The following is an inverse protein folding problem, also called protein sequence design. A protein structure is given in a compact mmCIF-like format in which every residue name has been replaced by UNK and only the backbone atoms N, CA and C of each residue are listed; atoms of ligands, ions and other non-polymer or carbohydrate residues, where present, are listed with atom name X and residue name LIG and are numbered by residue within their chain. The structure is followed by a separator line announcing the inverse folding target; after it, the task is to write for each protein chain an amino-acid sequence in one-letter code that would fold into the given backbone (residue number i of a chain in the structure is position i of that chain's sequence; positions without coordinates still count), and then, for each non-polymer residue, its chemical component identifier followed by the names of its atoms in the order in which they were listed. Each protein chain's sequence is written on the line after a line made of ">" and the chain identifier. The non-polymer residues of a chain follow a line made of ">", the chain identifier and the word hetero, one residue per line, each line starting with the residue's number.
data_IF_473876386422
#
_entry.id   IF_473876386422
#
_cell.length_a   1.000
_cell.length_b   1.000
_cell.length_c   1.000
_cell.angle_alpha   90.00
_cell.angle_beta   90.00
_cell.angle_gamma   90.00
#
_symmetry.space_group_name_H-M   'P 1'
#
loop_
_entity.id
_entity.type
_entity.pdbx_description
1 polymer ?
#
# COMPACT_ATOMS: atom_id res chain seq x y z
N UNK A 1 11.32 -20.39 19.37
CA UNK A 1 11.82 -18.97 18.55
C UNK A 1 10.56 -18.80 18.23
N UNK A 2 9.67 -17.45 18.36
CA UNK A 2 8.71 -17.18 17.46
C UNK A 2 8.11 -17.28 15.95
N UNK A 3 7.17 -17.45 15.49
CA UNK A 3 7.47 -17.75 13.82
C UNK A 3 6.00 -16.37 13.31
N UNK A 4 7.19 -15.72 12.46
CA UNK A 4 6.13 -14.68 11.75
C UNK A 4 5.44 -15.15 10.25
N UNK A 5 4.81 -15.56 9.73
CA UNK A 5 4.57 -15.24 8.14
C UNK A 5 4.05 -14.04 7.46
N UNK A 6 5.18 -13.55 6.55
CA UNK A 6 4.81 -12.45 6.04
C UNK A 6 3.86 -13.24 4.90
N UNK A 7 3.20 -12.45 4.06
CA UNK A 7 2.07 -13.11 3.12
C UNK A 7 2.32 -12.31 1.20
N UNK A 8 3.50 -11.48 1.55
CA UNK A 8 4.25 -11.35 0.31
C UNK A 8 5.27 -10.96 0.09
N UNK A 9 6.16 -11.65 -0.81
CA UNK A 9 7.93 -11.57 -0.67
C UNK A 9 8.54 -10.52 -1.41
N UNK A 10 7.42 -9.97 -2.74
CA UNK A 10 8.10 -8.69 -3.97
C UNK A 10 8.24 -7.48 -3.87
N UNK A 11 7.39 -6.92 -2.70
CA UNK A 11 7.76 -5.77 -2.42
C UNK A 11 8.52 -5.17 -1.04
N UNK A 12 9.18 -3.71 -2.15
CA UNK A 12 10.40 -3.18 -0.87
C UNK A 12 9.80 -3.26 0.72
N UNK A 13 8.91 -2.80 1.17
CA UNK A 13 8.19 -2.59 2.11
C UNK A 13 8.29 -4.07 3.19
N UNK A 14 7.83 -5.11 2.83
CA UNK A 14 8.20 -6.09 3.22
C UNK A 14 9.54 -6.91 3.67
N UNK A 15 10.37 -6.18 3.01
CA UNK A 15 11.79 -6.08 3.51
C UNK A 15 12.11 -5.70 4.89
N UNK A 16 11.36 -4.11 5.10
CA UNK A 16 11.52 -3.75 6.48
C UNK A 16 10.62 -4.59 7.70
N UNK A 17 9.74 -5.16 7.57
CA UNK A 17 8.81 -6.00 7.86
C UNK A 17 9.89 -7.21 8.62
N UNK A 18 10.52 -7.59 6.92
CA UNK A 18 11.55 -9.26 7.57
C UNK A 18 12.37 -8.68 8.70
N UNK A 19 13.50 -7.61 8.11
CA UNK A 19 14.12 -6.95 8.57
C UNK A 19 13.84 -6.55 10.52
N UNK A 20 12.77 -6.13 11.00
CA UNK A 20 12.49 -5.82 12.09
C UNK A 20 12.42 -6.80 12.71
N UNK A 21 11.64 -7.95 12.49
CA UNK A 21 10.94 -9.12 12.72
C UNK A 21 12.24 -9.84 13.33
N UNK A 22 12.79 -9.91 12.37
CA UNK A 22 14.37 -10.95 12.46
C UNK A 22 14.95 -10.22 13.31
N UNK A 23 15.50 -9.44 13.68
CA UNK A 23 16.34 -8.35 14.27
C UNK A 23 15.33 -8.39 16.12
N UNK A 24 14.30 -8.25 16.07
CA UNK A 24 13.51 -8.70 16.94
C UNK A 24 13.56 -10.34 17.60
N UNK A 25 14.50 -10.99 17.01
CA UNK A 25 14.57 -12.97 17.47
C UNK A 25 12.94 -13.67 16.89
N UNK A 26 12.69 -13.19 15.91
CA UNK A 26 11.70 -13.96 15.23
C UNK A 26 12.18 -14.74 13.94
N UNK A 27 11.57 -16.08 14.14
CA UNK A 27 11.88 -16.56 12.74
C UNK A 27 10.81 -15.97 11.47
N UNK A 28 10.91 -15.76 10.61
CA UNK A 28 10.55 -15.11 9.51
C UNK A 28 10.59 -15.95 8.16
N UNK A 29 9.20 -16.39 8.16
CA UNK A 29 8.65 -17.26 7.19
C UNK A 29 8.14 -16.07 5.52
N UNK A 30 8.31 -16.49 4.36
CA UNK A 30 7.55 -15.64 3.28
C UNK A 30 6.91 -16.17 2.46
N UNK A 31 5.65 -16.35 2.14
CA UNK A 31 4.62 -16.76 1.06
C UNK A 31 4.26 -15.41 -0.09
N UNK A 32 5.14 -16.24 -1.03
CA UNK A 32 5.13 -15.35 -2.33
C UNK A 32 4.23 -15.78 -3.59
N UNK A 33 3.39 -15.61 -4.40
CA UNK A 33 3.26 -16.72 -5.65
C UNK A 33 4.07 -16.54 -6.61
N UNK A 34 5.41 -15.87 -6.39
CA UNK A 34 6.01 -16.01 -7.50
C UNK A 34 7.42 -16.38 -6.61
N UNK A 35 7.82 -17.56 -7.08
CA UNK A 35 9.44 -18.32 -6.37
C UNK A 35 10.62 -17.41 -6.51
N UNK A 36 10.62 -16.54 -7.41
CA UNK A 36 11.64 -15.86 -6.53
C UNK A 36 11.04 -14.51 -6.70
N UNK A 37 11.33 -13.83 -5.30
CA UNK A 37 11.40 -12.52 -5.17
C UNK A 37 12.61 -11.93 -4.32
N UNK A 38 11.80 -10.58 -3.85
CA UNK A 38 12.94 -9.87 -3.60
C UNK A 38 13.44 -10.32 -2.07
N UNK A 39 12.54 -10.53 -1.31
CA UNK A 39 12.92 -10.83 0.28
C UNK A 39 13.64 -12.61 0.41
N UNK A 40 13.17 -13.13 -0.51
CA UNK A 40 13.71 -14.41 -0.74
C UNK A 40 15.43 -13.89 -0.67
N UNK A 41 16.24 -13.23 -1.37
CA UNK A 41 17.61 -12.53 -1.37
C UNK A 41 17.99 -11.91 0.24
N UNK A 42 17.35 -11.94 0.61
CA UNK A 42 17.51 -11.33 2.29
C UNK A 42 18.07 -12.32 3.26
N UNK A 43 18.82 -11.98 4.48
CA UNK A 43 18.98 -12.83 5.54
C UNK A 43 18.20 -12.74 6.45
N UNK A 44 17.63 -11.95 6.47
CA UNK A 44 16.34 -11.57 7.35
C UNK A 44 15.15 -12.97 7.03
N UNK A 45 15.44 -13.48 6.04
CA UNK A 45 14.22 -14.64 5.79
C UNK A 45 14.49 -16.13 5.42
N UNK A 46 13.91 -16.86 6.69
CA UNK A 46 14.23 -18.33 6.88
C UNK A 46 13.62 -18.96 6.03
N UNK A 47 12.93 -19.22 5.16
CA UNK A 47 11.98 -19.72 4.81
C UNK A 47 10.93 -19.05 3.42
N UNK A 48 11.02 -19.11 2.32
CA UNK A 48 10.44 -18.80 1.21
C UNK A 48 9.51 -19.84 0.59
N UNK A 49 7.98 -19.73 0.56
CA UNK A 49 7.11 -20.80 -0.05
C UNK A 49 6.29 -20.02 -1.10
N UNK A 50 5.81 -20.69 -2.04
CA UNK A 50 4.99 -20.74 -2.79
C UNK A 50 3.33 -20.87 -2.68
N UNK A 51 2.68 -19.97 -3.10
CA UNK A 51 1.42 -19.93 -3.08
C UNK A 51 0.23 -19.59 -4.28
N UNK A 52 -0.26 -20.00 -4.75
CA UNK A 52 -1.68 -19.44 -5.61
C UNK A 52 -1.59 -18.09 -5.00
N UNK A 53 -2.17 -17.46 -6.63
CA UNK A 53 -1.71 -16.31 -6.64
C UNK A 53 -3.38 -15.90 -6.20
N UNK A 54 -3.71 -14.76 -5.46
CA UNK A 54 -4.85 -14.17 -4.33
C UNK A 54 -6.02 -13.61 -5.78
N UNK A 55 -5.58 -13.03 -6.24
CA UNK A 55 -6.74 -12.54 -7.10
C UNK A 55 -7.63 -13.21 -7.99
N UNK A 56 -6.57 -14.49 -8.53
CA UNK A 56 -7.42 -15.18 -9.77
C UNK A 56 -7.65 -16.60 -9.13
N UNK A 57 -6.94 -17.29 -7.72
CA UNK A 57 -7.44 -18.76 -6.96
C UNK A 57 -7.19 -17.91 -5.55
N UNK A 58 -8.21 -17.44 -5.17
CA UNK A 58 -8.60 -17.01 -3.53
C UNK A 58 -8.54 -18.20 -2.61
N UNK A 59 -9.52 -19.16 -2.87
CA UNK A 59 -9.78 -19.95 -2.03
C UNK A 59 -8.35 -21.01 -2.12
N UNK A 60 -7.26 -21.42 -3.10
CA UNK A 60 -6.48 -22.09 -3.26
C UNK A 60 -5.25 -21.85 -2.61
N UNK A 61 -5.13 -20.09 -2.33
CA UNK A 61 -4.15 -19.14 -1.86
C UNK A 61 -4.51 -19.25 0.07
N UNK A 62 -5.88 -19.22 0.56
CA UNK A 62 -5.90 -19.14 1.86
C UNK A 62 -6.02 -20.41 2.37
N UNK A 63 -6.35 -21.37 1.36
CA UNK A 63 -5.67 -23.02 1.91
C UNK A 63 -4.32 -23.32 2.05
N UNK A 64 -4.00 -22.59 1.00
CA UNK A 64 -2.36 -22.59 1.72
C UNK A 64 -1.45 -22.12 2.53
N UNK A 65 -1.80 -21.03 2.76
CA UNK A 65 -1.69 -20.41 3.84
C UNK A 65 -2.02 -20.79 5.61
N UNK A 66 -3.41 -21.59 5.44
CA UNK A 66 -3.67 -22.31 6.11
C UNK A 66 -2.79 -23.39 6.71
N UNK A 67 -2.56 -24.26 5.70
CA UNK A 67 -1.37 -25.24 5.54
C UNK A 67 -0.10 -24.70 6.20
N UNK A 68 0.51 -22.98 5.85
CA UNK A 68 1.67 -22.99 6.17
C UNK A 68 1.18 -22.88 7.68
N UNK A 69 0.54 -22.07 8.09
CA UNK A 69 0.42 -21.56 9.33
C UNK A 69 0.19 -22.80 10.66
N UNK A 70 -0.43 -24.10 9.76
CA UNK A 70 -0.61 -25.19 10.77
C UNK A 70 0.87 -25.93 10.70
N UNK A 71 1.49 -25.91 9.59
CA UNK A 71 2.71 -26.61 9.82
C UNK A 71 4.27 -26.12 9.65
N UNK A 72 3.59 -24.82 9.76
CA UNK A 72 5.10 -24.13 10.57
C UNK A 72 5.16 -23.50 11.22
N UNK A 73 4.33 -23.77 12.24
CA UNK A 73 3.96 -23.38 14.04
C UNK A 73 4.51 -21.69 13.94
N UNK A 74 3.19 -21.28 13.10
CA UNK A 74 3.28 -19.92 13.10
C UNK A 74 2.59 -19.38 14.14
N UNK A 75 3.63 -18.16 14.89
CA UNK A 75 2.64 -17.54 15.45
C UNK A 75 1.97 -16.39 15.26
N UNK A 76 2.19 -15.42 14.47
CA UNK A 76 2.01 -14.26 13.75
C UNK A 76 1.34 -14.48 12.33
N UNK A 77 0.66 -13.50 12.14
CA UNK A 77 0.90 -13.64 9.94
C UNK A 77 0.11 -12.19 9.70
N UNK A 78 1.44 -11.77 9.01
CA UNK A 78 1.48 -10.25 8.81
C UNK A 78 1.36 -9.80 7.31
N UNK A 79 0.15 -9.65 6.65
CA UNK A 79 -0.11 -8.85 5.66
C UNK A 79 0.71 -7.92 4.88
N UNK A 80 1.38 -8.11 4.23
CA UNK A 80 2.29 -7.23 3.16
C UNK A 80 1.43 -5.93 2.84
N UNK A 81 1.02 -6.01 1.69
CA UNK A 81 0.05 -5.04 0.85
C UNK A 81 -1.14 -5.49 1.01
N UNK A 82 -1.81 -5.09 -0.48
CA UNK A 82 -3.21 -5.58 -1.13
C UNK A 82 -3.58 -7.13 -0.82
N UNK A 83 -2.76 -8.11 -0.61
CA UNK A 83 -3.31 -9.24 -0.38
C UNK A 83 -3.99 -9.36 1.43
N UNK A 84 -3.77 -7.92 1.91
CA UNK A 84 -4.32 -7.88 3.14
C UNK A 84 -6.17 -8.33 2.41
N UNK A 85 -6.58 -8.05 1.67
CA UNK A 85 -8.40 -7.89 1.28
C UNK A 85 -8.44 -9.53 2.13
N UNK A 86 -7.43 -10.78 1.03
CA UNK A 86 -7.58 -12.15 1.03
C UNK A 86 -7.32 -12.25 2.63
N UNK A 87 -6.23 -11.99 3.12
CA UNK A 87 -5.59 -12.53 4.61
C UNK A 87 -6.58 -12.08 5.70
N UNK A 88 -7.38 -10.99 5.06
CA UNK A 88 -8.33 -11.12 6.84
C UNK A 88 -9.29 -11.93 6.86
N UNK A 89 -9.75 -12.50 5.97
CA UNK A 89 -10.61 -13.88 5.95
C UNK A 89 -9.79 -15.57 6.46
N UNK A 90 -8.77 -15.40 6.41
CA UNK A 90 -7.53 -16.61 6.74
C UNK A 90 -8.47 -17.05 7.98
N UNK A 91 -8.67 -16.18 9.75
CA UNK A 91 -9.13 -16.75 10.33
C UNK A 91 -10.09 -17.54 10.82
N UNK A 92 -11.23 -17.34 9.79
CA UNK A 92 -11.96 -18.29 9.48
C UNK A 92 -11.67 -19.87 8.97
N UNK A 93 -10.75 -19.75 8.59
CA UNK A 93 -10.11 -21.33 7.79
C UNK A 93 -9.26 -21.79 8.85
N UNK A 94 -8.50 -21.18 9.72
CA UNK A 94 -7.37 -21.41 10.82
C UNK A 94 -8.37 -22.42 12.03
N UNK A 95 -7.46 -24.00 12.03
CA UNK A 95 -7.95 -24.91 13.35
C UNK A 95 -7.63 -24.50 14.87
N UNK A 96 -6.90 -23.29 14.76
CA UNK A 96 -6.26 -22.73 15.93
C UNK A 96 -6.00 -21.27 15.74
N UNK A 97 -6.26 -20.45 16.70
CA UNK A 97 -6.38 -19.37 16.58
C UNK A 97 -5.02 -18.85 16.19
N UNK A 98 -4.78 -18.02 15.95
CA UNK A 98 -3.07 -17.52 15.19
C UNK A 98 -3.49 -15.87 14.93
N UNK A 99 -3.31 -15.26 15.49
CA UNK A 99 -3.00 -13.30 15.22
C UNK A 99 -2.91 -13.30 13.96
N UNK A 100 -4.21 -12.94 12.82
CA UNK A 100 -3.61 -11.80 11.55
C UNK A 100 -3.77 -10.48 11.97
N UNK A 101 -2.48 -9.90 11.96
CA UNK A 101 -2.14 -8.49 11.79
C UNK A 101 -2.80 -7.38 11.07
N UNK A 102 -4.40 -7.33 10.77
CA UNK A 102 -5.33 -6.96 10.12
C UNK A 102 -6.87 -6.52 11.05
N UNK A 103 -7.61 -5.66 10.94
CA UNK A 103 -8.94 -5.59 11.16
C UNK A 103 -9.65 -6.96 10.27
N UNK A 104 -11.08 -7.11 11.08
CA UNK A 104 -11.75 -7.94 10.53
C UNK A 104 -12.23 -7.89 8.86
N UNK A 105 -12.33 -8.47 7.90
CA UNK A 105 -12.09 -8.35 6.73
C UNK A 105 -13.15 -7.74 6.21
N UNK A 106 -14.72 -7.64 6.93
CA UNK A 106 -15.93 -6.64 6.72
C UNK A 106 -15.20 -5.48 6.84
N UNK A 107 -14.39 -5.15 7.99
CA UNK A 107 -13.95 -3.17 7.89
C UNK A 107 -12.88 -2.97 6.52
N UNK A 108 -11.83 -4.51 6.55
CA UNK A 108 -10.99 -4.29 5.74
C UNK A 108 -11.48 -4.00 4.51
N UNK A 109 -12.55 -4.29 3.70
CA UNK A 109 -13.56 -4.24 2.36
C UNK A 109 -14.14 -3.28 2.34
N UNK A 110 -14.48 -2.87 3.07
CA UNK A 110 -15.89 -1.53 3.86
C UNK A 110 -14.75 -0.46 3.54
N UNK A 111 -13.75 -0.23 3.99
CA UNK A 111 -12.69 1.23 3.79
C UNK A 111 -11.85 0.83 2.14
N UNK A 112 -11.39 -0.57 2.19
CA UNK A 112 -11.10 -0.11 0.00
C UNK A 112 -12.38 0.20 -0.37
N UNK A 113 -13.20 -0.26 -0.24
CA UNK A 113 -14.47 0.37 -1.39
C UNK A 113 -14.16 2.34 -1.15
N UNK A 114 -14.19 2.93 -2.21
CA UNK A 114 -13.99 4.50 -2.23
C UNK A 114 -15.14 4.91 -1.90
N UNK A 115 -16.13 4.26 -2.07
CA UNK A 115 -17.51 5.40 -2.17
C UNK A 115 -17.68 5.25 -0.63
N UNK A 116 -17.87 3.73 0.06
CA UNK A 116 -18.77 3.16 1.69
C UNK A 116 -16.96 4.21 2.46
N UNK A 117 -15.56 4.04 1.82
CA UNK A 117 -15.13 4.65 2.68
C UNK A 117 -15.25 6.45 3.10
N UNK A 118 -15.65 7.10 2.02
CA UNK A 118 -15.93 8.41 2.10
C UNK A 118 -17.51 8.68 2.65
N UNK A 119 -18.29 7.89 2.80
CA UNK A 119 -19.59 7.61 3.42
C UNK A 119 -19.44 8.02 4.88
N UNK A 120 -18.38 6.82 5.25
CA UNK A 120 -17.90 6.81 6.51
C UNK A 120 -17.17 7.86 7.37
N UNK A 121 -16.10 8.04 6.39
CA UNK A 121 -15.30 9.15 6.60
C UNK A 121 -16.56 10.81 7.35
N UNK A 122 -16.96 11.05 5.94
CA UNK A 122 -18.28 11.87 6.06
C UNK A 122 -18.84 12.08 7.39
N UNK A 123 -19.41 10.90 7.83
CA UNK A 123 -19.91 10.14 9.18
C UNK A 123 -19.59 9.89 10.07
N UNK A 124 -18.13 10.74 10.27
CA UNK A 124 -17.47 10.86 11.46
C UNK A 124 -17.02 12.35 11.46
N UNK A 125 -17.28 13.48 10.39
CA UNK A 125 -16.93 14.62 10.12
C UNK A 125 -15.90 14.75 10.00
N UNK A 126 -14.99 14.20 9.09
CA UNK A 126 -14.07 14.24 8.68
C UNK A 126 -13.92 15.00 7.02
N UNK A 127 -13.01 15.70 6.54
CA UNK A 127 -13.36 16.35 4.97
C UNK A 127 -13.11 15.08 4.20
N UNK A 128 -13.90 15.11 3.35
CA UNK A 128 -13.71 14.57 2.20
C UNK A 128 -14.10 14.90 1.22
N UNK A 129 -14.15 14.83 -0.43
CA UNK A 129 -14.75 15.40 -1.25
C UNK A 129 -16.22 14.41 -1.76
N UNK A 130 -17.05 15.59 -2.13
CA UNK A 130 -18.65 14.68 -2.44
C UNK A 130 -18.36 13.70 -3.32
N UNK A 131 -18.44 12.50 -2.90
CA UNK A 131 -18.95 11.10 -4.06
C UNK A 131 -20.06 10.62 -4.44
N UNK A 132 -20.41 9.88 -5.35
CA UNK A 132 -21.27 9.37 -5.69
C UNK A 132 -21.46 8.01 -7.20
N UNK A 133 -22.30 7.39 -7.02
CA UNK A 133 -22.27 6.42 -7.71
C UNK A 133 -22.59 7.18 -9.14
N UNK A 134 -21.67 6.71 -10.26
CA UNK A 134 -21.68 7.14 -11.66
C UNK A 134 -23.15 7.41 -11.80
N UNK A 135 -23.91 6.63 -11.87
CA UNK A 135 -25.25 6.05 -12.44
C UNK A 135 -26.58 6.94 -11.77
N UNK A 136 -25.91 8.19 -10.63
CA UNK A 136 -26.61 8.39 -9.73
C UNK A 136 -27.63 9.78 -10.53
N UNK A 137 -28.75 10.21 -9.84
CA UNK A 137 -28.52 12.20 -9.78
C UNK A 137 -27.40 12.84 -9.14
N UNK A 138 -26.94 12.26 -7.99
CA UNK A 138 -26.16 12.81 -7.34
C UNK A 138 -24.70 13.05 -8.12
N UNK A 139 -24.04 12.08 -8.72
CA UNK A 139 -23.07 11.93 -9.57
C UNK A 139 -23.00 13.43 -10.31
N UNK A 140 -24.61 13.30 -11.08
CA UNK A 140 -24.77 14.33 -12.44
C UNK A 140 -24.94 15.81 -11.78
N UNK A 141 -24.90 16.06 -10.45
CA UNK A 141 -24.93 17.53 -9.92
C UNK A 141 -23.76 17.53 -9.53
N UNK A 142 -22.98 16.67 -9.08
CA UNK A 142 -21.48 16.57 -8.81
C UNK A 142 -20.92 16.88 -9.95
N UNK A 143 -20.84 16.70 -11.61
CA UNK A 143 -20.52 16.55 -12.56
C UNK A 143 -21.00 17.93 -13.43
N UNK A 144 -21.79 18.55 -13.15
CA UNK A 144 -22.57 20.14 -13.61
C UNK A 144 -22.46 21.07 -13.46
N UNK A 145 -21.77 20.92 -11.46
CA UNK A 145 -21.18 21.94 -10.70
C UNK A 145 -19.98 22.34 -10.88
N UNK A 146 -19.10 21.38 -11.08
CA UNK A 146 -17.41 21.59 -11.27
C UNK A 146 -16.82 20.28 -11.47
N UNK A 147 -15.55 20.74 -11.94
CA UNK A 147 -14.77 19.67 -12.44
C UNK A 147 -14.76 18.04 -11.29
N UNK A 148 -14.62 17.26 -12.03
CA UNK A 148 -14.86 15.72 -11.50
C UNK A 148 -13.65 14.83 -11.81
N UNK A 149 -13.64 13.49 -11.10
CA UNK A 149 -13.05 12.73 -11.66
C UNK A 149 -13.75 11.01 -11.50
N UNK A 150 -13.59 10.56 -12.62
CA UNK A 150 -14.13 9.70 -12.95
C UNK A 150 -13.55 8.14 -12.51
N UNK A 151 -13.55 7.51 -11.69
CA UNK A 151 -12.60 6.13 -11.11
C UNK A 151 -13.58 4.67 -10.50
N UNK A 152 -12.94 3.86 -10.69
CA UNK A 152 -13.29 2.46 -10.38
C UNK A 152 -13.64 2.81 -8.59
N UNK A 153 -14.73 2.03 -8.21
CA UNK A 153 -14.73 1.80 -6.90
C UNK A 153 -13.32 0.72 -5.94
N UNK A 154 -13.20 -0.07 -6.35
CA UNK A 154 -12.10 -1.11 -6.00
C UNK A 154 -10.95 -1.09 -7.43
N UNK A 155 -10.01 -0.55 -6.59
CA UNK A 155 -8.60 0.07 -7.82
C UNK A 155 -8.06 0.71 -6.94
N UNK A 156 -6.35 -0.05 -7.17
CA UNK A 156 -5.57 0.42 -6.78
C UNK A 156 -4.55 1.54 -7.31
N UNK A 157 -3.61 2.08 -7.36
CA UNK A 157 -2.24 2.93 -8.19
C UNK A 157 -2.59 3.83 -9.06
N UNK A 158 -4.28 4.16 -9.11
CA UNK A 158 -4.76 5.00 -9.71
C UNK A 158 -5.44 4.37 -11.22
N UNK A 159 -5.36 2.98 -11.30
CA UNK A 159 -5.82 2.71 -12.32
C UNK A 159 -7.27 2.84 -12.58
N UNK A 160 -7.67 3.42 -13.93
CA UNK A 160 -9.00 3.62 -14.20
C UNK A 160 -9.33 4.84 -14.00
N UNK A 161 -8.40 5.89 -13.05
CA UNK A 161 -8.83 7.50 -13.03
C UNK A 161 -9.18 8.17 -14.15
N UNK A 162 -9.93 8.90 -14.28
CA UNK A 162 -9.85 9.90 -15.12
C UNK A 162 -10.82 11.43 -15.24
N UNK A 163 -9.72 12.12 -15.47
CA UNK A 163 -10.38 13.82 -15.08
C UNK A 163 -11.31 14.15 -16.11
N UNK A 164 -12.48 15.14 -16.09
CA UNK A 164 -13.16 15.43 -16.39
C UNK A 164 -13.93 16.63 -16.17
N UNK A 165 -14.34 17.40 -17.10
CA UNK A 165 -14.06 18.77 -17.14
C UNK A 165 -15.94 18.95 -16.49
N UNK A 166 -15.96 20.43 -16.13
CA UNK A 166 -17.44 20.68 -15.75
C UNK A 166 -18.54 20.21 -16.95
N UNK A 167 -19.56 19.84 -16.51
CA UNK A 167 -20.55 19.31 -17.41
C UNK A 167 -19.91 18.39 -18.44
N UNK A 168 -18.82 17.76 -18.35
CA UNK A 168 -18.88 16.63 -19.31
C UNK A 168 -19.49 15.54 -18.64
N UNK A 169 -20.23 14.67 -19.98
CA UNK A 169 -20.42 13.87 -20.01
C UNK A 169 -20.35 12.54 -19.06
N UNK A 170 -20.87 11.54 -18.14
CA UNK A 170 -20.43 10.31 -17.38
C UNK A 170 -20.44 9.63 -18.35
N UNK A 171 -19.64 9.02 -18.92
CA UNK A 171 -19.24 7.57 -19.33
C UNK A 171 -18.75 6.81 -18.54
N UNK A 172 -19.37 6.30 -17.96
CA UNK A 172 -19.17 5.48 -17.15
C UNK A 172 -19.11 3.73 -17.22
N UNK A 173 -18.25 2.88 -16.88
CA UNK A 173 -18.12 1.76 -16.52
C UNK A 173 -19.39 0.85 -15.25
N UNK A 174 -19.42 0.08 -15.29
CA UNK A 174 -19.97 -0.57 -13.86
C UNK A 174 -19.68 -0.40 -12.93
N UNK A 175 -19.84 -0.08 -11.71
CA UNK A 175 -19.36 0.21 -10.53
C UNK A 175 -18.25 1.39 -10.45
N UNK A 176 -18.22 2.07 -11.03
CA UNK A 176 -17.47 3.53 -10.85
C UNK A 176 -18.36 4.29 -10.37
N UNK A 177 -17.74 5.27 -9.81
CA UNK A 177 -18.29 6.54 -9.06
C UNK A 177 -17.72 7.88 -9.55
N UNK A 178 -18.23 8.57 -9.30
CA UNK A 178 -17.98 10.46 -9.74
C UNK A 178 -17.48 11.19 -8.48
N UNK A 179 -16.23 11.59 -7.97
CA UNK A 179 -15.78 12.29 -7.26
C UNK A 179 -15.35 13.82 -7.41
N UNK A 180 -16.34 14.71 -6.45
CA UNK A 180 -15.24 16.16 -7.07
C UNK A 180 -14.03 16.07 -6.52
N UNK A 181 -13.53 16.85 -7.67
CA UNK A 181 -12.56 17.18 -7.79
C UNK A 181 -11.34 18.16 -6.79
N UNK A 182 -10.83 17.78 -6.29
CA UNK A 182 -10.21 18.99 -5.19
C UNK A 182 -9.26 19.15 -5.83
N UNK A 183 -8.43 20.68 -5.83
CA UNK A 183 -7.53 21.19 -6.65
C UNK A 183 -6.51 21.52 -5.24
N UNK A 184 -4.93 20.92 -5.21
CA UNK A 184 -4.10 20.99 -3.84
C UNK A 184 -3.16 20.26 -4.10
N UNK A 185 -2.22 20.10 -2.72
CA UNK A 185 -1.09 18.91 -3.19
C UNK A 185 -1.36 17.44 -2.40
N UNK A 186 -0.94 16.58 -3.22
CA UNK A 186 -0.93 15.55 -3.08
C UNK A 186 -0.45 14.99 -1.83
N UNK A 187 -1.04 14.58 -0.16
CA UNK A 187 -0.50 13.78 0.36
C UNK A 187 -0.70 11.99 0.69
N UNK A 188 0.20 11.92 1.12
CA UNK A 188 -0.11 10.19 1.31
C UNK A 188 0.53 9.63 2.80
N UNK A 189 -0.55 8.78 3.62
CA UNK A 189 0.17 8.52 4.84
C UNK A 189 0.49 7.48 4.85
N UNK A 190 1.08 6.62 6.44
CA UNK A 190 1.44 5.18 6.38
C UNK A 190 0.88 5.32 7.90
N UNK A 191 -0.05 4.75 8.83
CA UNK A 191 0.23 4.88 9.90
C UNK A 191 0.10 3.95 10.45
N UNK A 192 0.54 3.47 11.86
CA UNK A 192 0.18 1.85 12.39
C UNK A 192 -0.78 2.16 14.14
N UNK A 193 -1.11 1.28 13.89
CA UNK A 193 -2.60 1.13 15.27
C UNK A 193 -2.89 0.52 16.19
N UNK A 194 -3.41 0.37 17.31
CA UNK A 194 -3.41 -0.83 18.02
C UNK A 194 -4.10 0.16 18.87
N UNK A 195 -5.82 -0.85 18.88
CA UNK A 195 -6.89 -0.46 19.43
C UNK A 195 -7.20 0.46 19.55
N UNK A 196 -7.11 1.46 18.52
CA UNK A 196 -7.75 2.97 18.16
C UNK A 196 -6.91 3.84 18.67
N UNK A 197 -6.13 3.75 18.68
CA UNK A 197 -4.59 4.45 19.23
C UNK A 197 -3.43 4.36 18.04
N UNK A 198 -3.33 5.82 17.78
CA UNK A 198 -2.21 5.66 16.80
C UNK A 198 -0.84 5.38 17.41
N UNK A 199 -0.12 4.78 16.69
CA UNK A 199 1.18 4.59 17.64
C UNK A 199 2.15 5.40 16.76
N UNK A 200 1.78 6.04 15.78
CA UNK A 200 2.80 6.64 14.90
C UNK A 200 2.06 6.93 13.50
N UNK A 201 2.30 7.88 12.85
CA UNK A 201 1.62 8.35 11.05
C UNK A 201 3.06 8.64 10.38
N UNK A 202 3.59 8.23 9.32
CA UNK A 202 4.30 8.90 8.52
C UNK A 202 3.44 9.73 7.15
N UNK A 203 3.78 10.54 7.17
CA UNK A 203 3.43 11.58 6.27
C UNK A 203 3.94 11.68 5.09
N UNK A 204 3.55 11.68 3.95
CA UNK A 204 5.23 11.59 2.44
C UNK A 204 4.08 12.15 1.59
N UNK A 205 5.15 12.99 0.87
CA UNK A 205 4.55 13.01 -1.04
C UNK A 205 5.33 12.59 -1.73
N UNK A 206 5.09 12.18 -2.72
CA UNK A 206 5.63 12.12 -3.94
C UNK A 206 6.87 12.57 -4.49
N UNK A 207 8.14 12.48 -4.60
CA UNK A 207 9.08 13.36 -5.52
C UNK A 207 9.58 13.05 -6.65
N UNK A 208 9.10 11.56 -7.23
CA UNK A 208 9.64 11.17 -7.96
C UNK A 208 8.35 10.18 -8.47
N UNK A 209 7.74 9.86 -9.85
CA UNK A 209 7.04 9.11 -10.03
C UNK A 209 7.76 8.29 -11.45
N UNK A 210 7.24 6.83 -11.27
CA UNK A 210 7.69 6.02 -12.59
C UNK A 210 6.12 5.25 -13.12
N UNK A 211 5.73 5.88 -14.00
CA UNK A 211 4.21 5.92 -14.26
C UNK A 211 3.43 6.91 -13.72
N UNK A 212 2.15 5.62 -12.66
CA UNK A 212 1.32 6.57 -11.94
C UNK A 212 1.50 6.17 -10.45
N UNK A 213 3.23 5.65 -10.31
CA UNK A 213 3.88 4.94 -8.76
C UNK A 213 4.33 5.46 -8.91
N UNK A 214 4.83 6.32 -7.32
CA UNK A 214 5.74 7.05 -6.16
C UNK A 214 6.84 6.02 -6.49
N UNK A 215 8.10 6.17 -6.75
CA UNK A 215 9.15 5.43 -6.89
C UNK A 215 10.75 6.36 -6.02
N UNK A 216 10.19 7.70 -5.66
CA UNK A 216 10.91 8.35 -4.19
C UNK A 216 9.80 9.23 -3.97
N UNK A 217 10.22 9.67 -2.53
CA UNK A 217 9.03 9.79 -1.40
C UNK A 217 10.28 10.67 -0.60
N UNK A 218 9.38 12.19 -0.05
CA UNK A 218 9.78 12.81 0.94
C UNK A 218 8.80 13.09 2.55
N UNK A 219 9.13 12.22 3.71
CA UNK A 219 8.92 13.10 4.69
C UNK A 219 8.34 14.20 5.25
N UNK A 220 6.97 15.13 4.75
CA UNK A 220 6.68 15.54 5.38
C UNK A 220 5.70 16.02 6.73
N UNK A 221 5.68 16.85 7.19
CA UNK A 221 4.41 17.35 8.63
C UNK A 221 3.78 18.35 7.93
N UNK A 222 2.25 17.79 8.53
CA UNK A 222 1.26 18.15 8.11
C UNK A 222 -0.16 17.93 9.73
N UNK A 223 -0.35 18.53 10.13
CA UNK A 223 -1.07 18.57 11.70
C UNK A 223 -2.11 17.88 10.98
N UNK A 224 -2.81 19.02 10.41
CA UNK A 224 -4.19 18.53 9.89
C UNK A 224 -4.58 17.02 9.53
N UNK A 225 -3.90 16.51 9.01
CA UNK A 225 -3.70 15.17 8.45
C UNK A 225 -3.39 14.63 9.37
N UNK A 226 -2.16 14.51 10.62
CA UNK A 226 -2.60 14.29 11.81
C UNK A 226 -3.62 14.06 12.65
N UNK A 227 -4.55 14.98 12.93
CA UNK A 227 -5.52 14.84 13.05
C UNK A 227 -6.87 14.03 13.01
N UNK A 228 -6.95 14.09 11.61
CA UNK A 228 -7.82 13.83 11.06
C UNK A 228 -7.45 12.14 10.78
N UNK A 229 -6.23 11.96 10.57
CA UNK A 229 -5.81 9.97 10.51
C UNK A 229 -6.18 9.51 12.33
N UNK A 230 -5.98 10.54 13.56
CA UNK A 230 -6.45 10.33 15.10
C UNK A 230 -8.12 10.09 15.35
N UNK A 231 -8.32 11.17 14.58
CA UNK A 231 -9.89 10.96 14.23
C UNK A 231 -10.70 8.85 13.87
N UNK A 232 -10.31 9.34 12.74
CA UNK A 232 -10.57 8.10 11.94
C UNK A 232 -10.10 6.77 12.64
N UNK A 233 -9.22 6.59 13.25
CA UNK A 233 -8.56 5.34 14.00
C UNK A 233 -9.32 5.01 15.22
N UNK A 234 -9.75 6.28 15.60
CA UNK A 234 -10.09 6.42 16.65
C UNK A 234 -11.52 6.02 17.21
N UNK A 235 -12.68 6.62 16.14
CA UNK A 235 -13.50 6.08 15.84
C UNK A 235 -14.16 4.63 15.07
N UNK A 236 -12.86 4.05 14.49
CA UNK A 236 -13.21 2.62 13.82
C UNK A 236 -12.18 1.92 15.03
N UNK A 237 -11.79 2.37 15.99
CA UNK A 237 -11.42 1.33 16.57
C UNK A 237 -10.16 0.30 16.43
N UNK A 238 -9.47 0.54 14.72
CA UNK A 238 -8.14 0.40 13.92
C UNK A 238 -7.17 -0.28 15.20
N UNK A 239 -6.59 -1.63 14.58
CA UNK A 239 -5.92 -2.40 15.06
C UNK A 239 -4.64 -2.38 13.49
N UNK A 240 -3.83 -2.21 13.15
CA UNK A 240 -2.99 -2.63 11.83
C UNK A 240 -2.50 -1.38 11.33
N UNK A 241 -1.94 -1.62 10.13
CA UNK A 241 -1.38 -1.01 8.97
C UNK A 241 -2.62 -0.13 8.56
N UNK A 242 -2.56 1.21 8.59
CA UNK A 242 -3.66 1.70 7.71
C UNK A 242 -3.00 3.22 7.02
N UNK A 243 -3.88 3.32 5.90
CA UNK A 243 -2.73 4.40 4.53
C UNK A 243 -4.19 5.14 4.26
N UNK A 244 -4.27 6.55 3.79
CA UNK A 244 -4.65 6.97 3.22
C UNK A 244 -4.20 8.49 2.28
N UNK A 245 -4.73 8.78 1.01
CA UNK A 245 -4.25 9.38 -0.01
C UNK A 245 -5.14 10.58 0.72
N UNK A 246 -4.93 11.98 0.71
CA UNK A 246 -5.05 13.23 0.98
C UNK A 246 -4.65 13.84 -0.64
N UNK A 247 -5.99 15.19 -0.94
CA UNK A 247 -5.47 16.25 -1.65
C UNK A 247 -5.79 17.19 -0.45
N UNK A 248 -4.81 18.29 -0.42
CA UNK A 248 -4.74 19.03 0.87
C UNK A 248 -4.47 20.60 -0.40
N UNK A 249 -5.78 21.31 0.37
CA UNK A 249 -5.93 22.52 -0.85
C UNK A 249 -5.96 23.60 -0.13
N UNK A 250 -5.79 24.96 -0.77
CA UNK A 250 -5.25 26.08 -0.53
C UNK A 250 -5.29 26.48 0.52
N UNK A 251 -6.52 26.13 1.34
CA UNK A 251 -6.53 26.47 2.87
C UNK A 251 -5.64 25.76 3.97
N UNK A 252 -5.26 24.73 3.20
CA UNK A 252 -4.39 23.97 4.22
C UNK A 252 -5.37 22.65 4.81
N UNK A 253 -6.91 22.67 4.43
CA UNK A 253 -7.97 21.36 4.58
C UNK A 253 -7.53 20.30 3.73
N UNK A 254 -7.38 19.11 4.13
CA UNK A 254 -6.91 17.72 3.87
C UNK A 254 -8.18 17.24 3.27
N UNK A 255 -8.09 16.83 2.37
CA UNK A 255 -9.58 16.33 2.13
C UNK A 255 -8.78 14.28 1.85
N UNK A 256 -9.53 13.35 2.41
CA UNK A 256 -9.09 12.05 1.82
C UNK A 256 -10.09 11.74 0.79
N UNK A 257 -8.90 11.36 -0.45
CA UNK A 257 -9.79 10.62 -1.73
C UNK A 257 -9.63 8.64 -1.83
N UNK A 258 -9.17 8.08 -0.93
CA UNK A 258 -8.91 6.91 -0.85
C UNK A 258 -8.24 6.50 0.39
N UNK A 259 -8.58 5.01 1.01
CA UNK A 259 -8.03 4.10 1.96
C UNK A 259 -7.22 3.28 1.65
N UNK A 260 -5.96 2.74 1.74
CA UNK A 260 -5.62 1.83 1.81
C UNK A 260 -5.36 1.14 3.30
N UNK A 261 -6.07 0.11 3.57
CA UNK A 261 -6.31 -0.37 4.93
C UNK A 261 -4.90 -1.64 5.27
N UNK A 262 -3.60 -1.10 4.64
CA UNK A 262 -2.15 -1.74 4.30
C UNK A 262 -0.73 -0.98 4.87
N UNK A 263 0.00 -1.53 4.75
CA UNK A 263 1.32 -0.79 4.95
C UNK A 263 1.80 0.22 2.94
N UNK A 264 2.27 1.35 2.77
CA UNK A 264 2.26 1.84 1.95
C UNK A 264 3.93 1.85 1.60
N UNK A 265 4.57 3.17 1.08
CA UNK A 265 5.80 3.35 1.00
C UNK A 265 6.25 4.27 1.85
N UNK A 266 5.18 4.75 3.12
CA UNK A 266 5.85 5.46 4.27
C UNK A 266 5.98 4.65 5.31
N UNK A 267 5.97 3.32 5.37
CA UNK A 267 6.50 2.75 6.38
C UNK A 267 8.04 2.36 5.97
N UNK A 268 8.48 2.74 5.00
CA UNK A 268 9.71 2.57 4.82
C UNK A 268 10.39 4.48 5.53
N UNK A 269 9.86 4.81 6.20
CA UNK A 269 10.21 5.98 6.62
C UNK A 269 10.34 5.95 8.37
N UNK A 270 10.11 4.88 9.05
CA UNK A 270 10.16 4.09 10.44
C UNK A 270 11.61 3.45 10.33
N UNK A 271 11.97 3.65 11.91
CA UNK A 271 13.51 2.87 12.22
C UNK A 271 12.92 1.58 12.22
N UNK A 272 13.59 0.52 11.28
CA UNK A 272 13.33 -0.49 11.13
C UNK A 272 13.61 -1.95 12.46
N UNK A 273 14.17 -1.33 13.51
CA UNK A 273 14.66 -1.53 14.38
C UNK A 273 13.08 -1.59 15.94
N UNK A 274 12.18 -0.90 14.84
CA UNK A 274 11.41 -0.42 16.20
C UNK A 274 9.43 -1.14 15.63
N UNK A 275 9.82 -1.44 14.32
CA UNK A 275 8.57 -1.75 13.41
C UNK A 275 7.72 -3.21 14.19
N UNK A 276 8.64 -4.33 14.51
CA UNK A 276 8.19 -5.28 15.13
C UNK A 276 8.08 -5.36 16.70
N UNK A 277 8.44 -4.74 17.38
CA UNK A 277 8.05 -4.54 19.03
C UNK A 277 7.11 -3.77 18.74
N UNK A 278 7.03 -2.61 18.01
CA UNK A 278 5.37 -1.74 18.11
C UNK A 278 4.55 -2.72 17.71
N UNK A 279 4.47 -3.36 16.55
CA UNK A 279 3.36 -4.56 15.98
C UNK A 279 2.97 -5.67 17.05
N UNK A 280 3.99 -5.68 17.86
CA UNK A 280 3.87 -6.86 18.88
C UNK A 280 3.37 -6.11 20.69
N UNK A 281 2.97 -4.73 20.30
CA UNK A 281 2.65 -3.88 21.76
C UNK A 281 3.47 -3.78 22.77
N UNK A 282 5.30 -3.69 22.49
CA UNK A 282 6.77 -3.99 23.37
C UNK A 282 6.78 -2.24 23.16
N UNK A 283 6.12 -1.94 22.72
CA UNK A 283 6.39 -0.19 22.78
C UNK A 283 5.35 0.63 21.92
N UNK A 284 5.26 1.84 22.76
CA UNK A 284 4.12 2.58 22.63
C UNK A 284 4.03 3.72 21.36
N UNK A 285 5.58 3.79 20.88
CA UNK A 285 6.13 4.82 20.18
C UNK A 285 6.86 3.96 18.91
N UNK A 286 6.55 4.60 17.64
CA UNK A 286 7.68 4.19 16.44
C UNK A 286 8.65 5.37 15.68
N UNK A 287 9.69 5.25 16.14
CA UNK A 287 10.29 6.05 15.72
C UNK A 287 10.56 6.26 14.11
N UNK A 288 10.84 7.87 13.74
CA UNK A 288 11.39 8.07 12.30
C UNK A 288 12.99 7.93 12.63
N UNK A 289 13.40 7.41 11.02
CA UNK A 289 14.66 7.13 10.37
C UNK A 289 15.04 8.59 10.48
N UNK A 290 16.48 9.11 10.37
CA UNK A 290 16.87 10.53 10.06
C UNK A 290 16.76 11.15 8.63
N UNK A 291 16.67 10.40 7.42
CA UNK A 291 16.55 10.44 6.31
C UNK A 291 14.75 10.90 6.15
N UNK A 292 14.66 12.17 5.14
CA UNK A 292 13.33 12.80 5.19
C UNK A 292 13.14 12.14 3.70
N UNK A 293 13.91 12.07 2.75
CA UNK A 293 13.97 11.42 1.51
C UNK A 293 14.53 9.95 1.22
N UNK A 294 14.08 9.59 0.64
CA UNK A 294 13.81 8.15 0.73
C UNK A 294 13.24 7.67 -0.98
N UNK A 295 13.96 6.38 -1.86
CA UNK A 295 13.49 6.20 -3.11
C UNK A 295 13.89 4.57 -3.34
N UNK A 296 13.20 3.98 -4.14
CA UNK A 296 13.44 2.66 -4.75
C UNK A 296 14.38 2.99 -5.90
N UNK A 297 15.56 2.80 -5.79
CA UNK A 297 16.68 2.98 -6.85
C UNK A 297 16.25 2.12 -7.93
N UNK A 298 15.78 0.96 -8.07
CA UNK A 298 15.84 0.62 -9.95
C UNK A 298 14.59 1.30 -10.67
N UNK A 299 13.95 1.43 -9.81
CA UNK A 299 12.59 2.22 -10.22
C UNK A 299 13.09 3.64 -10.62
N UNK A 300 13.63 4.73 -9.66
CA UNK A 300 14.61 5.66 -10.51
C UNK A 300 15.53 5.85 -11.29
N UNK A 301 16.63 4.56 -11.55
CA UNK A 301 17.28 3.99 -12.09
C UNK A 301 16.34 3.68 -13.72
N UNK A 302 15.10 3.29 -13.92
CA UNK A 302 14.52 3.66 -14.83
C UNK A 302 14.34 4.60 -15.48
N UNK A 303 13.25 5.54 -14.49
CA UNK A 303 12.72 6.86 -14.83
C UNK A 303 13.96 7.80 -15.77
N UNK A 304 15.21 7.66 -15.03
CA UNK A 304 16.87 8.44 -15.26
C UNK A 304 16.75 7.86 -16.86
N UNK A 305 16.70 6.58 -17.04
CA UNK A 305 17.01 5.89 -18.59
C UNK A 305 15.50 5.96 -19.34
N UNK A 306 14.48 6.36 -18.90
CA UNK A 306 13.81 7.24 -20.04
C UNK A 306 13.13 8.63 -20.05
N UNK A 307 14.80 9.22 -19.66
CA UNK A 307 14.91 10.86 -19.80
C UNK A 307 16.14 11.02 -20.40
N UNK A 308 16.70 9.39 -21.04
CA UNK A 308 18.09 9.73 -22.38
C UNK A 308 17.17 10.46 -23.41
N UNK A 309 17.67 11.33 -23.80
CA UNK A 309 17.65 12.09 -24.83
C UNK A 309 17.36 13.95 -24.12
N UNK A 310 16.72 13.74 -22.84
CA UNK A 310 16.87 15.19 -22.41
C UNK A 310 17.67 15.06 -21.41
N UNK A 311 18.41 15.85 -21.46
CA UNK A 311 20.20 15.68 -20.68
C UNK A 311 19.67 16.59 -19.24
N UNK A 312 18.93 17.56 -19.53
CA UNK A 312 18.70 18.27 -17.94
C UNK A 312 17.92 17.65 -17.06
N UNK A 313 16.72 16.82 -17.70
CA UNK A 313 15.91 16.13 -16.91
C UNK A 313 16.93 14.77 -16.50
N UNK A 314 17.75 14.18 -17.36
CA UNK A 314 18.61 12.93 -16.81
C UNK A 314 19.67 13.11 -15.72
N UNK A 315 20.68 13.90 -15.64
CA UNK A 315 21.07 14.57 -14.57
C UNK A 315 20.70 15.20 -13.67
N UNK A 316 19.33 15.56 -13.34
CA UNK A 316 18.49 16.03 -12.26
C UNK A 316 18.23 14.37 -11.84
N UNK A 317 17.65 13.74 -12.60
CA UNK A 317 17.23 12.01 -12.01
C UNK A 317 18.56 11.81 -11.41
N UNK A 318 19.85 11.60 -12.18
CA UNK A 318 21.23 10.81 -11.80
C UNK A 318 21.48 11.70 -10.31
N UNK A 319 21.53 12.48 -10.16
CA UNK A 319 21.86 13.85 -8.87
C UNK A 319 20.52 13.32 -8.33
N UNK A 320 19.85 13.34 -8.49
CA UNK A 320 18.85 12.75 -7.26
C UNK A 320 19.03 11.20 -6.34
N UNK A 321 19.22 10.13 -7.68
CA UNK A 321 19.58 8.91 -7.30
C UNK A 321 21.17 9.17 -6.37
N UNK A 322 22.22 9.85 -6.55
CA UNK A 322 23.57 9.64 -5.55
C UNK A 322 22.72 10.84 -4.44
N UNK A 323 22.47 11.73 -4.35
CA UNK A 323 21.68 11.90 -2.91
C UNK A 323 20.71 11.40 -2.14
N UNK A 324 19.58 10.84 -2.80
CA UNK A 324 18.99 10.12 -2.29
C UNK A 324 19.10 8.15 -1.56
N UNK A 325 18.57 7.92 -0.26
CA UNK A 325 18.56 6.75 0.16
C UNK A 325 17.90 6.19 -0.57
N UNK A 326 18.66 4.93 -0.44
CA UNK A 326 17.92 4.21 -1.41
C UNK A 326 17.23 2.94 0.03
N UNK A 327 15.42 2.37 -0.40
CA UNK A 327 14.41 1.62 0.61
C UNK A 327 14.91 0.22 1.23
N UNK A 328 16.07 -0.52 -0.16
CA UNK A 328 16.17 -1.42 0.12
C UNK A 328 17.62 -1.84 0.56
N UNK A 329 18.31 -0.82 0.28
CA UNK A 329 19.56 -1.21 0.53
C UNK A 329 20.06 -1.05 2.27
N UNK A 330 21.13 -2.52 2.67
CA UNK A 330 21.03 -2.22 3.89
C UNK A 330 22.84 -3.03 4.20
N UNK A 331 23.81 -2.28 4.85
CA UNK A 331 25.07 -2.83 4.81
C UNK A 331 25.08 -3.92 5.52
N UNK A 332 24.36 -4.62 6.39
CA UNK A 332 24.08 -5.71 6.84
C UNK A 332 23.30 -7.10 5.93
N UNK A 333 22.49 -6.12 5.13
CA UNK A 333 21.73 -7.75 4.58
C UNK A 333 22.03 -6.57 3.10
N UNK A 334 22.65 -6.71 2.34
CA UNK A 334 22.77 -5.89 1.09
C UNK A 334 22.52 -6.70 0.20
N UNK A 335 22.02 -7.78 -0.29
CA UNK A 335 21.42 -8.48 -1.19
C UNK A 335 20.97 -8.12 -1.84
N UNK A 336 19.06 -8.13 -1.09
CA UNK A 336 18.23 -7.50 -1.92
C UNK A 336 18.38 -7.16 -2.76
N UNK A 337 19.26 -5.51 -2.60
CA UNK A 337 19.28 -4.51 -3.79
C UNK A 337 19.91 -5.04 -5.06
N UNK A 338 21.28 -6.23 -4.81
CA UNK A 338 22.10 -6.41 -5.55
C UNK A 338 21.19 -7.45 -6.71
N UNK A 339 20.67 -8.42 -6.06
CA UNK A 339 19.83 -9.25 -6.63
C UNK A 339 18.38 -8.88 -7.34
N UNK A 340 17.87 -7.84 -7.06
CA UNK A 340 16.53 -7.29 -7.12
C UNK A 340 16.51 -7.70 -9.10
N UNK A 341 17.36 -6.82 -9.77
CA UNK A 341 17.27 -7.33 -11.53
C UNK A 341 16.84 -8.82 -11.68
N UNK A 342 17.20 -9.86 -11.11
CA UNK A 342 17.54 -11.32 -11.05
C UNK A 342 15.78 -11.46 -9.98
N UNK A 343 15.46 -11.60 -9.15
CA UNK A 343 14.14 -11.51 -8.52
C UNK A 343 13.20 -10.67 -9.02
N UNK A 344 13.10 -9.96 -9.35
CA UNK A 344 12.08 -9.15 -10.31
C UNK A 344 11.57 -9.52 -11.88
N UNK A 345 13.13 -10.10 -12.46
CA UNK A 345 12.67 -10.59 -13.63
C UNK A 345 11.16 -10.97 -14.38
N UNK A 346 10.69 -11.92 -13.58
CA UNK A 346 9.52 -12.32 -13.87
C UNK A 346 8.28 -11.10 -13.83
N UNK A 347 8.51 -10.30 -13.06
CA UNK A 347 7.27 -8.84 -13.15
C UNK A 347 8.01 -8.05 -14.16
N UNK A 348 9.21 -7.84 -14.72
CA UNK A 348 9.81 -7.04 -15.88
C UNK A 348 9.36 -7.66 -17.26
N UNK A 349 9.23 -9.13 -17.49
CA UNK A 349 9.04 -10.08 -18.26
C UNK A 349 7.68 -9.63 -18.88
N UNK A 350 6.71 -9.84 -17.48
CA UNK A 350 5.25 -9.59 -17.44
C UNK A 350 4.71 -8.34 -17.86
N UNK A 351 5.32 -7.01 -17.21
CA UNK A 351 5.16 -5.88 -17.68
C UNK A 351 5.98 -5.28 -19.22
N UNK A 352 6.69 -6.03 -19.69
CA UNK A 352 7.16 -5.46 -21.28
C UNK A 352 6.21 -6.48 -21.74
N UNK A 353 6.04 -7.58 -22.09
CA UNK A 353 4.65 -8.47 -22.22
C UNK A 353 3.65 -7.80 -22.65
N UNK A 354 2.38 -7.22 -21.55
CA UNK A 354 1.43 -6.59 -21.36
C UNK A 354 1.73 -4.92 -21.94
N UNK A 355 2.53 -4.43 -21.70
CA UNK A 355 3.12 -3.06 -21.65
C UNK A 355 2.62 -2.37 -20.73
N UNK A 356 2.76 -2.34 -19.58
CA UNK A 356 2.16 -1.96 -18.00
C UNK A 356 3.36 -1.59 -17.48
N UNK A 357 2.90 -0.65 -16.63
CA UNK A 357 4.30 -0.13 -15.85
C UNK A 357 4.62 -1.51 -14.62
N UNK A 358 5.89 -1.42 -14.03
CA UNK A 358 6.29 -2.28 -13.33
C UNK A 358 5.59 -2.44 -12.37
N UNK A 359 5.04 -1.62 -11.71
CA UNK A 359 4.16 -1.25 -10.54
C UNK A 359 2.93 -2.03 -10.52
N UNK A 360 2.23 -1.60 -11.29
CA UNK A 360 0.86 -2.49 -12.25
C UNK A 360 1.65 -3.86 -12.48
N UNK A 361 2.67 -4.49 -12.49
CA UNK A 361 3.02 -5.56 -13.08
C UNK A 361 3.06 -6.57 -11.93
N UNK A 362 3.77 -5.96 -11.32
CA UNK A 362 4.17 -6.44 -9.50
C UNK A 362 2.72 -6.65 -8.53
N UNK A 363 1.59 -5.81 -8.99
CA UNK A 363 0.44 -6.03 -7.92
C UNK A 363 -0.62 -6.77 -8.56
N UNK A 364 -0.91 -6.73 -9.86
CA UNK A 364 -1.48 -7.43 -10.68
C UNK A 364 -2.52 -8.51 -9.98
N UNK A 365 -1.86 -9.47 -9.45
CA UNK A 365 -2.13 -10.46 -8.60
C UNK A 365 -2.61 -11.01 -7.53
N UNK A 366 -2.22 -9.17 -7.21
CA UNK A 366 -2.99 -9.00 -5.86
C UNK A 366 -4.12 -7.96 -6.15
N UNK A 367 -4.62 -7.54 -6.91
CA UNK A 367 -5.72 -6.90 -7.05
C UNK A 367 -7.00 -7.60 -6.37
N UNK A 368 -7.64 -6.64 -5.77
CA UNK A 368 -8.93 -7.28 -5.35
C UNK A 368 -10.41 -6.67 -5.83
N UNK A 369 -11.38 -7.49 -6.45
CA UNK A 369 -11.70 -7.22 -6.60
C UNK A 369 -13.43 -7.77 -6.05
N UNK A 370 -14.72 -7.07 -6.13
CA UNK A 370 -15.84 -8.11 -5.95
C UNK A 370 -15.89 -8.73 -7.19
N UNK A 371 -16.56 -10.06 -6.85
CA UNK A 371 -16.63 -10.44 -7.82
C UNK A 371 -18.25 -10.51 -8.28
N UNK A 372 -18.65 -10.03 -9.08
CA UNK A 372 -19.60 -9.88 -9.87
C UNK A 372 -20.51 -11.17 -9.88
N UNK A 373 -20.61 -11.95 -8.82
CA UNK A 373 -21.79 -13.09 -9.33
C UNK A 373 -22.98 -12.99 -9.92
N UNK A 374 -22.86 -12.31 -11.64
CA UNK A 374 -23.50 -12.32 -12.56
C UNK A 374 -24.47 -13.40 -11.94
N UNK A 375 -25.73 -13.18 -11.92
CA UNK A 375 -26.74 -14.55 -11.58
C UNK A 375 -26.69 -14.99 -12.68
#
# INVERSE_FOLDING_TARGET
>A
MPTVLLTLGRLPKGLDLARSFAQSGWRVIVADPSASHLMGASRAVSKSLVVPPPATEPEAYLDALARIVRDGSVDLVMPVSEDVMFVAELPERLHRPVPVFAMLAELIHRVHDKLSFIEMAAGFDLPVPETAIASTREAKTIADTGPYILKPRHSCAGNGVRLCETGAPILSAPDEVVQRRVLGQEQSTCSLALNGEVIATAIYRATMLSGTVACSFERIENPAIEEWVQRFIAKTHWTGFISFDFIVDANGTPYAIECNPRTTSGLHFFKTSDIAPAILGMRSTLGFRKERQLMQFWSCLQEAQNSFGDWPRFFSHMAHIWRTKDVTFSPADPWPLIFMPWTARGIIAAARRENVSFGIAATRDLSWSVKTTVP
#
